data_IF_826476893923
#
_entry.id   IF_826476893923
#
_cell.length_a   1.000
_cell.length_b   1.000
_cell.length_c   1.000
_cell.angle_alpha   90.00
_cell.angle_beta   90.00
_cell.angle_gamma   90.00
#
_symmetry.space_group_name_H-M   'P 1'
#
loop_
_entity.id
_entity.type
_entity.pdbx_description
1 polymer ?
#
# COMPACT_ATOMS: atom_id res chain seq x y z
N UNK A 1 7.96 -3.93 0.74
CA UNK A 1 9.49 -4.14 0.25
C UNK A 1 9.72 -5.66 -0.39
N UNK A 2 10.76 -5.25 -0.88
CA UNK A 2 11.06 -7.05 -1.52
C UNK A 2 11.64 -8.11 -0.46
N UNK A 3 11.89 -8.88 0.04
CA UNK A 3 12.47 -9.72 0.61
C UNK A 3 14.38 -9.06 1.16
N UNK A 4 14.82 -9.50 0.04
CA UNK A 4 16.49 -9.24 -0.27
C UNK A 4 16.85 -7.68 -0.06
N UNK A 5 15.84 -7.03 -0.07
CA UNK A 5 16.01 -5.46 0.40
C UNK A 5 15.42 -5.52 1.84
N UNK A 6 15.10 -5.93 1.81
CA UNK A 6 14.52 -5.87 3.69
C UNK A 6 15.58 -6.71 4.21
N UNK A 7 16.12 -7.50 4.36
CA UNK A 7 17.19 -8.31 5.13
C UNK A 7 18.53 -7.59 4.58
N UNK A 8 18.87 -6.98 3.73
CA UNK A 8 19.86 -6.16 3.14
C UNK A 8 19.91 -4.87 4.34
N UNK A 9 18.85 -4.24 4.51
CA UNK A 9 19.00 -3.17 5.06
C UNK A 9 18.95 -3.39 6.65
N UNK A 10 18.24 -4.70 7.32
CA UNK A 10 17.90 -5.04 8.39
C UNK A 10 19.74 -5.27 8.74
N UNK A 11 20.39 -6.28 8.08
CA UNK A 11 22.06 -6.55 8.65
C UNK A 11 22.43 -5.38 8.03
N UNK A 12 22.12 -4.16 7.26
CA UNK A 12 23.30 -2.85 7.42
C UNK A 12 23.28 -2.24 8.74
N UNK A 13 21.47 -2.17 8.77
CA UNK A 13 21.47 -1.16 10.13
C UNK A 13 22.09 -1.98 11.78
N UNK A 14 22.14 -3.01 11.64
CA UNK A 14 22.27 -4.28 12.79
C UNK A 14 24.05 -3.96 12.69
N UNK A 15 24.73 -4.18 11.49
CA UNK A 15 25.97 -4.36 11.67
C UNK A 15 27.25 -3.40 11.27
N UNK A 16 26.46 -2.47 10.44
CA UNK A 16 27.03 -1.39 10.06
C UNK A 16 27.99 -1.79 8.45
N UNK A 17 27.50 -3.22 8.19
CA UNK A 17 28.66 -3.63 7.18
C UNK A 17 27.43 -3.52 5.89
N UNK A 18 28.25 -2.99 4.78
CA UNK A 18 26.77 -3.21 3.27
C UNK A 18 27.27 -4.04 2.56
N UNK A 19 26.52 -4.94 1.94
CA UNK A 19 26.05 -6.25 1.15
C UNK A 19 26.99 -5.68 0.30
N UNK A 20 28.03 -7.04 0.21
CA UNK A 20 28.86 -7.26 -0.73
C UNK A 20 29.02 -6.93 -2.39
N UNK A 21 27.24 -7.42 -2.75
CA UNK A 21 27.02 -7.37 -3.65
C UNK A 21 26.38 -5.73 -4.37
N UNK A 22 26.74 -4.83 -3.49
CA UNK A 22 26.28 -3.70 -3.62
C UNK A 22 27.63 -3.22 -3.35
N UNK A 23 28.42 -3.05 -2.18
CA UNK A 23 30.16 -2.50 -2.15
C UNK A 23 30.81 -2.67 -3.26
N UNK A 24 30.61 -3.35 -4.75
CA UNK A 24 31.31 -2.99 -5.62
C UNK A 24 31.37 -2.12 -6.63
N UNK A 25 30.14 -1.49 -6.28
CA UNK A 25 29.56 -0.49 -7.36
C UNK A 25 29.47 0.75 -6.20
N UNK A 26 30.13 1.63 -6.76
CA UNK A 26 30.11 3.24 -5.87
C UNK A 26 28.96 3.84 -5.68
N UNK A 27 28.42 3.74 -6.83
CA UNK A 27 27.19 4.38 -7.43
C UNK A 27 25.51 3.43 -6.31
N UNK A 28 25.78 2.36 -6.44
CA UNK A 28 24.97 1.63 -5.49
C UNK A 28 25.41 1.84 -4.33
N UNK A 29 26.22 1.60 -3.73
CA UNK A 29 26.76 2.01 -2.11
C UNK A 29 26.16 3.58 -1.68
N UNK A 30 26.31 4.12 -2.59
CA UNK A 30 25.96 5.56 -2.18
C UNK A 30 24.51 6.00 -2.04
N UNK A 31 23.77 4.89 -3.02
CA UNK A 31 22.31 5.20 -2.99
C UNK A 31 21.77 3.97 -1.89
N UNK A 32 22.36 3.14 -1.71
CA UNK A 32 21.98 2.35 -0.76
C UNK A 32 22.21 2.54 0.90
N UNK A 33 23.12 3.51 1.29
CA UNK A 33 23.62 4.34 2.06
C UNK A 33 22.18 5.44 2.25
N UNK A 34 22.46 6.47 1.56
CA UNK A 34 21.16 7.30 1.36
C UNK A 34 19.83 6.66 1.95
N UNK A 35 19.55 5.88 1.08
CA UNK A 35 18.29 4.83 1.60
C UNK A 35 18.31 4.52 3.17
N UNK A 36 19.41 4.00 3.28
CA UNK A 36 19.10 3.49 4.81
C UNK A 36 19.09 5.13 5.82
N UNK A 37 19.40 6.12 5.14
CA UNK A 37 19.54 7.39 6.34
C UNK A 37 17.92 7.75 7.17
N UNK A 38 16.74 6.91 6.29
CA UNK A 38 15.23 6.90 6.62
C UNK A 38 15.00 6.23 7.38
N UNK A 39 15.45 5.19 7.51
CA UNK A 39 15.00 3.42 8.16
C UNK A 39 15.94 3.48 8.89
N UNK A 40 15.12 2.90 10.27
CA UNK A 40 15.59 2.37 11.54
C UNK A 40 15.21 1.04 11.80
N UNK A 41 16.10 0.42 12.80
CA UNK A 41 15.42 -1.07 12.89
C UNK A 41 15.15 -0.92 14.58
N UNK A 42 13.79 -1.33 15.03
CA UNK A 42 13.40 -1.16 16.02
C UNK A 42 12.10 -2.61 16.24
N UNK A 43 12.11 -3.51 17.61
CA UNK A 43 11.02 -4.07 17.77
C UNK A 43 11.07 -5.54 16.75
N UNK A 44 12.54 -5.74 16.02
CA UNK A 44 12.65 -6.58 15.49
C UNK A 44 11.90 -6.25 13.76
N UNK A 45 11.42 -5.07 13.45
CA UNK A 45 10.67 -4.33 12.53
C UNK A 45 11.93 -3.21 12.09
N UNK A 46 12.07 -2.77 10.68
CA UNK A 46 12.08 -2.09 9.73
C UNK A 46 10.88 -0.57 9.83
N UNK A 47 11.60 0.46 10.33
CA UNK A 47 10.41 1.53 10.28
C UNK A 47 10.99 2.51 9.62
N UNK A 48 9.78 3.42 9.07
CA UNK A 48 10.58 4.99 8.56
C UNK A 48 9.95 5.81 9.43
N UNK A 49 10.76 7.12 9.15
CA UNK A 49 10.32 8.46 9.75
C UNK A 49 9.84 9.01 9.08
N UNK A 50 7.98 9.62 9.06
CA UNK A 50 7.24 10.50 8.61
C UNK A 50 7.13 11.72 9.50
N UNK A 51 7.77 13.00 8.82
CA UNK A 51 7.51 14.30 9.38
C UNK A 51 6.27 14.67 8.92
N UNK A 52 5.26 15.00 9.67
CA UNK A 52 4.36 16.36 8.87
C UNK A 52 4.79 17.36 9.06
N UNK A 53 4.16 18.38 8.22
CA UNK A 53 4.36 19.70 8.02
C UNK A 53 4.25 21.07 10.00
N UNK A 54 3.07 20.03 10.54
CA UNK A 54 3.16 20.46 11.91
C UNK A 54 3.80 20.56 12.97
N UNK A 55 4.96 19.50 12.55
CA UNK A 55 6.23 18.95 13.64
C UNK A 55 5.91 17.82 14.69
N UNK A 56 4.60 17.37 13.84
CA UNK A 56 4.27 15.52 14.41
C UNK A 56 5.29 14.70 13.53
N UNK A 57 5.84 14.06 14.41
CA UNK A 57 6.51 12.83 13.93
C UNK A 57 6.63 11.41 13.71
N UNK A 58 5.77 10.81 13.34
CA UNK A 58 5.79 9.05 13.26
C UNK A 58 6.76 8.24 12.83
N UNK A 59 6.11 7.27 13.11
CA UNK A 59 6.86 5.83 12.57
C UNK A 59 6.44 4.93 12.40
N UNK A 60 6.95 4.70 10.96
CA UNK A 60 6.00 4.16 9.80
C UNK A 60 6.60 2.45 9.85
N UNK A 61 5.83 1.48 9.83
CA UNK A 61 6.78 0.15 9.67
C UNK A 61 6.64 -0.08 8.19
N UNK A 62 7.67 -0.48 8.03
CA UNK A 62 8.06 -1.09 6.79
C UNK A 62 7.57 -2.66 6.58
N UNK A 63 6.61 -2.73 5.76
CA UNK A 63 6.25 -4.09 5.31
C UNK A 63 6.98 -4.93 3.93
N UNK A 64 6.97 -5.90 4.37
CA UNK A 64 7.21 -7.00 3.48
C UNK A 64 6.14 -7.02 2.44
N UNK A 65 6.58 -7.20 0.90
CA UNK A 65 5.46 -7.55 -0.06
C UNK A 65 4.39 -8.67 0.24
N UNK A 66 5.00 -9.92 0.79
CA UNK A 66 3.95 -10.56 1.10
C UNK A 66 3.03 -10.53 2.58
N UNK A 67 3.30 -9.36 3.16
CA UNK A 67 2.30 -9.26 4.34
C UNK A 67 1.58 -8.43 3.79
N UNK A 68 1.26 -7.17 3.23
CA UNK A 68 0.75 -6.65 2.42
C UNK A 68 -1.10 -6.77 2.40
N UNK A 69 -1.14 -7.87 2.03
CA UNK A 69 -2.82 -8.64 1.70
C UNK A 69 -3.23 -8.98 2.79
N UNK A 70 -2.21 -9.69 3.94
CA UNK A 70 -2.49 -10.32 5.24
C UNK A 70 -3.24 -8.63 6.34
N UNK A 71 -2.24 -7.37 5.88
CA UNK A 71 -2.22 -6.14 6.59
C UNK A 71 -3.66 -5.73 6.15
N UNK A 72 -3.97 -5.72 4.73
CA UNK A 72 -5.21 -4.95 4.66
C UNK A 72 -6.63 -6.14 4.55
N UNK A 73 -6.16 -7.45 4.79
CA UNK A 73 -7.05 -7.76 5.38
C UNK A 73 -7.67 -7.76 6.78
N UNK A 74 -6.74 -7.56 7.25
CA UNK A 74 -6.72 -7.07 8.90
C UNK A 74 -7.41 -5.65 9.29
N UNK A 75 -7.55 -4.57 8.80
CA UNK A 75 -8.30 -3.77 8.72
C UNK A 75 -9.67 -3.90 7.91
N UNK A 76 -9.26 -4.67 6.74
CA UNK A 76 -10.92 -4.65 5.67
C UNK A 76 -11.90 -5.92 6.40
N UNK A 77 -11.46 -6.62 6.81
CA UNK A 77 -12.33 -7.81 7.08
C UNK A 77 -13.44 -7.78 8.05
N UNK A 78 -13.07 -6.72 9.44
CA UNK A 78 -13.63 -6.52 10.72
C UNK A 78 -14.88 -5.67 10.32
N UNK A 79 -15.04 -4.68 9.47
CA UNK A 79 -15.82 -3.82 9.39
C UNK A 79 -16.05 -3.46 7.62
N UNK A 80 -15.62 -4.37 6.74
CA UNK A 80 -15.96 -3.76 5.35
C UNK A 80 -15.89 -2.59 5.23
N UNK A 81 -14.97 -1.51 5.92
CA UNK A 81 -15.10 0.14 5.42
C UNK A 81 -14.51 0.27 3.81
N UNK A 82 -15.31 1.29 3.70
CA UNK A 82 -14.34 1.46 1.76
C UNK A 82 -13.19 1.63 2.05
N UNK A 83 -12.23 1.78 0.43
CA UNK A 83 -11.15 2.30 0.23
C UNK A 83 -10.86 3.06 0.67
N UNK A 84 -10.97 4.20 1.20
CA UNK A 84 -10.06 5.25 1.82
C UNK A 84 -10.47 5.34 3.29
N UNK A 85 -11.51 4.57 3.48
CA UNK A 85 -11.32 4.55 5.08
C UNK A 85 -10.44 2.97 5.55
N UNK A 86 -10.68 2.20 4.72
CA UNK A 86 -9.13 1.08 4.82
C UNK A 86 -7.73 1.93 4.62
N UNK A 87 -7.89 2.50 3.76
CA UNK A 87 -6.68 3.50 3.67
C UNK A 87 -6.21 3.89 4.86
N UNK A 88 -6.64 4.85 6.06
CA UNK A 88 -6.88 5.90 6.68
C UNK A 88 -6.16 5.23 7.97
N UNK A 89 -6.98 3.91 8.36
CA UNK A 89 -6.62 2.95 8.92
C UNK A 89 -5.48 2.43 9.26
N UNK A 90 -4.71 2.22 7.92
CA UNK A 90 -3.64 1.42 7.73
C UNK A 90 -2.11 2.81 7.29
N UNK A 91 -2.85 3.82 7.01
CA UNK A 91 -1.56 4.52 7.12
C UNK A 91 -1.07 5.28 8.44
N UNK A 92 -2.02 4.77 9.49
CA UNK A 92 -1.56 5.20 10.83
C UNK A 92 -0.17 4.74 11.41
N UNK A 93 -0.14 3.89 10.65
CA UNK A 93 0.81 2.82 11.29
C UNK A 93 2.00 1.98 10.43
N UNK A 94 1.29 1.52 8.96
CA UNK A 94 2.07 1.36 7.79
C UNK A 94 2.26 2.60 6.76
N UNK A 95 3.14 2.20 5.82
CA UNK A 95 3.46 3.14 4.71
C UNK A 95 4.27 2.02 3.68
N UNK A 96 3.16 2.09 2.17
CA UNK A 96 4.32 1.65 1.45
C UNK A 96 3.82 2.56 0.20
N UNK A 97 4.54 2.20 -1.25
CA UNK A 97 4.34 2.91 -2.80
C UNK A 97 2.99 2.25 -2.96
N UNK A 98 2.00 2.49 -3.51
CA UNK A 98 0.96 1.87 -4.23
C UNK A 98 -0.53 1.10 -3.33
N UNK A 99 -0.03 1.93 -1.68
CA UNK A 99 -1.26 2.01 -1.16
C UNK A 99 -2.77 1.74 -1.15
N UNK A 100 -2.88 2.87 -2.32
CA UNK A 100 -4.19 2.87 -2.70
C UNK A 100 -4.81 1.77 -3.90
N UNK A 101 -3.41 1.41 -4.98
CA UNK A 101 -3.76 0.63 -6.07
C UNK A 101 -3.77 -0.76 -5.01
N UNK A 102 -3.33 -1.30 -4.12
CA UNK A 102 -3.38 -2.96 -3.68
C UNK A 102 -4.59 -2.98 -2.75
N UNK A 103 -4.94 -2.04 -1.91
CA UNK A 103 -6.02 -1.83 -1.14
C UNK A 103 -7.46 -1.89 -1.98
N UNK A 104 -7.39 -0.82 -3.43
CA UNK A 104 -8.54 -1.13 -4.22
C UNK A 104 -8.42 -2.28 -4.77
N UNK A 105 -7.40 -3.11 -5.07
CA UNK A 105 -7.71 -4.33 -6.17
C UNK A 105 -7.84 -5.25 -4.92
N UNK A 106 -8.18 -5.15 -3.85
CA UNK A 106 -7.95 -6.37 -2.60
C UNK A 106 -9.63 -6.26 -2.28
N UNK A 107 -10.31 -4.71 -1.69
CA UNK A 107 -11.34 -4.39 -1.86
C UNK A 107 -12.56 -4.76 -2.82
N UNK A 108 -12.14 -4.17 -4.48
CA UNK A 108 -13.08 -4.54 -5.16
C UNK A 108 -12.82 -6.94 -5.29
N UNK A 109 -11.82 -7.55 -4.97
CA UNK A 109 -11.90 -9.02 -5.65
C UNK A 109 -12.96 -9.18 -4.13
N UNK A 110 -13.74 -8.59 -2.84
CA UNK A 110 -14.26 -9.32 -2.04
C UNK A 110 -15.47 -9.29 -2.46
N UNK A 111 -15.81 -10.71 -2.24
CA UNK A 111 -17.31 -10.82 -2.99
C UNK A 111 -17.95 -10.10 -1.82
N UNK A 112 -18.23 -10.20 -0.63
CA UNK A 112 -18.97 -9.59 0.49
C UNK A 112 -19.49 -7.98 0.00
N UNK A 113 -18.30 -7.13 -0.38
CA UNK A 113 -18.13 -6.11 -0.88
C UNK A 113 -19.26 -6.03 -1.96
N UNK A 114 -18.64 -6.60 -2.88
CA UNK A 114 -19.40 -6.66 -4.20
C UNK A 114 -20.97 -6.76 -4.17
N UNK A 115 -21.44 -7.25 -3.25
CA UNK A 115 -22.74 -8.09 -3.61
C UNK A 115 -23.54 -6.92 -2.60
N UNK A 116 -23.11 -5.77 -1.89
CA UNK A 116 -23.56 -5.27 -0.55
C UNK A 116 -23.40 -3.78 -1.21
N UNK A 117 -22.63 -3.69 -1.77
CA UNK A 117 -22.57 -1.73 -2.13
C UNK A 117 -24.57 -1.49 -3.35
N UNK A 118 -25.01 -0.95 -2.72
CA UNK A 118 -25.86 -0.46 -3.09
C UNK A 118 -26.40 -0.88 -4.63
N UNK A 119 -26.60 -1.19 -5.18
CA UNK A 119 -26.87 -1.75 -6.78
C UNK A 119 -27.15 0.10 -7.14
N UNK A 120 -26.59 0.21 -8.52
CA UNK A 120 -27.00 1.69 -8.62
C UNK A 120 -28.57 1.73 -9.03
N UNK A 121 -29.17 3.22 -9.19
CA UNK A 121 -30.43 3.32 -9.01
C UNK A 121 -30.75 2.96 -9.94
N UNK A 122 -31.88 1.93 -10.32
CA UNK A 122 -31.76 1.15 -11.71
C UNK A 122 -32.50 2.68 -12.29
N UNK A 123 -32.33 2.31 -13.68
CA UNK A 123 -32.04 3.71 -14.99
C UNK A 123 -33.86 3.60 -14.55
N UNK A 124 -34.05 5.03 -13.92
CA UNK A 124 -35.57 5.29 -14.05
C UNK A 124 -36.15 5.80 -15.86
N UNK A 125 -35.20 5.44 -16.92
CA UNK A 125 -36.14 5.59 -18.17
C UNK A 125 -36.28 4.38 -18.86
N UNK A 126 -37.11 4.06 -18.91
CA UNK A 126 -37.66 3.23 -19.93
C UNK A 126 -36.92 3.21 -21.40
N UNK A 127 -36.37 2.18 -21.99
CA UNK A 127 -36.11 2.70 -23.09
C UNK A 127 -37.33 2.97 -24.31
N UNK A 128 -36.70 4.28 -25.00
CA UNK A 128 -37.53 4.90 -25.63
C UNK A 128 -37.46 4.10 -27.09
N UNK A 129 -38.48 4.04 -27.83
CA UNK A 129 -37.98 3.67 -29.07
C UNK A 129 -37.89 4.25 -30.00
N UNK A 130 -36.22 4.30 -30.35
CA UNK A 130 -35.67 5.25 -31.61
C UNK A 130 -36.40 4.96 -32.93
N UNK A 131 -37.22 6.25 -33.27
CA UNK A 131 -38.23 6.58 -34.33
C UNK A 131 -37.64 5.99 -35.62
N UNK A 132 -37.91 4.56 -36.18
CA UNK A 132 -37.20 4.26 -37.85
C UNK A 132 -37.98 5.21 -38.70
N UNK A 133 -36.90 5.48 -40.05
CA UNK A 133 -37.25 6.51 -40.98
C UNK A 133 -38.31 5.82 -41.74
N UNK A 134 -39.64 6.19 -41.89
CA UNK A 134 -40.40 5.41 -42.78
C UNK A 134 -39.56 5.28 -44.30
N UNK A 135 -40.09 4.57 -44.72
CA UNK A 135 -39.95 3.67 -45.87
C UNK A 135 -40.06 4.62 -47.61
N UNK A 136 -39.74 5.37 -48.07
CA UNK A 136 -39.20 6.17 -49.21
C UNK A 136 -40.56 5.58 -49.84
#
# INVERSE_FOLDING_TARGET
MDATEYEAIRGFLQTNIIPPEIKSDRYRRKNFVRKCKGIYFQENKLMKIFRKNNGCVKYLDILLVSEIDNIIGFYHNVTHPGINSTIDGIRNKYDWNGIYNDVGSYTRTYLNCQTSAALPPQPQRELQPIPLPEEP
#
